data_IF_736837347419
#
_entry.id   IF_736837347419
#
_cell.length_a   1.000
_cell.length_b   1.000
_cell.length_c   1.000
_cell.angle_alpha   90.00
_cell.angle_beta   90.00
_cell.angle_gamma   90.00
#
_symmetry.space_group_name_H-M   'P 1'
#
loop_
_entity.id
_entity.type
_entity.pdbx_description
1 polymer ?
#
# COMPACT_ATOMS: atom_id res chain seq x y z
N UNK A 1 -4.67 27.30 0.94
CA UNK A 1 -3.91 28.61 1.21
C UNK A 1 -3.07 28.54 0.04
N UNK A 2 -3.24 29.41 -1.19
CA UNK A 2 -2.51 30.34 -2.24
C UNK A 2 -1.12 29.94 -1.64
N UNK A 3 -0.43 30.52 -0.56
CA UNK A 3 1.02 30.32 -0.29
C UNK A 3 1.61 28.69 -0.68
N UNK A 4 0.98 27.73 -0.52
CA UNK A 4 0.60 26.37 -0.43
C UNK A 4 1.53 25.66 -1.67
N UNK A 5 0.62 26.29 -3.16
CA UNK A 5 0.49 26.55 -3.82
C UNK A 5 1.80 26.83 -5.15
N UNK A 6 2.10 28.12 -4.03
CA UNK A 6 3.09 28.94 -4.83
C UNK A 6 4.91 28.09 -4.19
N UNK A 7 4.70 27.92 -2.95
CA UNK A 7 5.78 26.95 -2.78
C UNK A 7 5.48 25.68 -3.68
N UNK A 8 4.85 25.14 -3.27
CA UNK A 8 4.55 23.79 -4.39
C UNK A 8 5.29 23.31 -5.99
N UNK A 9 5.31 25.11 -5.90
CA UNK A 9 5.58 25.21 -7.63
C UNK A 9 7.14 25.67 -8.01
N UNK A 10 8.10 25.73 -6.73
CA UNK A 10 9.16 25.89 -6.58
C UNK A 10 9.97 24.25 -7.45
N UNK A 11 11.01 24.40 -8.63
CA UNK A 11 11.32 23.42 -9.23
C UNK A 11 11.86 22.26 -8.05
N UNK A 12 12.69 22.77 -6.98
CA UNK A 12 13.40 22.00 -6.18
C UNK A 12 12.10 20.96 -5.55
N UNK A 13 11.46 21.68 -5.01
CA UNK A 13 10.29 21.07 -4.31
C UNK A 13 8.99 20.37 -5.24
N UNK A 14 8.77 20.40 -6.11
CA UNK A 14 8.40 19.85 -7.68
C UNK A 14 8.77 18.43 -7.33
N UNK A 15 10.44 18.44 -7.81
CA UNK A 15 10.89 17.36 -8.07
C UNK A 15 10.78 16.03 -6.71
N UNK A 16 10.73 16.82 -5.75
CA UNK A 16 10.41 16.11 -4.22
C UNK A 16 9.37 15.80 -4.27
N UNK A 17 8.23 16.36 -4.53
CA UNK A 17 6.77 15.81 -4.17
C UNK A 17 6.47 14.95 -5.59
N UNK A 18 7.44 14.85 -6.93
CA UNK A 18 7.02 14.04 -7.76
C UNK A 18 7.63 12.43 -7.23
N UNK A 19 8.85 12.19 -6.62
CA UNK A 19 9.85 11.39 -5.94
C UNK A 19 8.79 10.85 -4.90
N UNK A 20 8.08 11.38 -3.89
CA UNK A 20 7.06 11.35 -3.16
C UNK A 20 5.94 10.19 -3.76
N UNK A 21 5.55 11.30 -4.55
CA UNK A 21 4.26 10.30 -5.57
C UNK A 21 4.44 8.92 -6.07
N UNK A 22 6.01 9.16 -6.46
CA UNK A 22 6.19 7.43 -6.99
C UNK A 22 6.62 6.48 -6.14
N UNK A 23 6.80 6.54 -4.92
CA UNK A 23 7.05 6.11 -4.04
C UNK A 23 6.13 5.32 -2.94
N UNK A 24 4.97 6.36 -3.09
CA UNK A 24 3.61 5.67 -2.73
C UNK A 24 2.75 5.03 -3.65
N UNK A 25 2.83 5.09 -5.14
CA UNK A 25 2.55 4.05 -6.09
C UNK A 25 3.33 2.94 -5.96
N UNK A 26 4.48 2.76 -5.55
CA UNK A 26 5.59 1.58 -5.65
C UNK A 26 4.65 0.56 -4.37
N UNK A 27 4.64 1.82 -2.80
CA UNK A 27 4.14 1.09 -1.84
C UNK A 27 2.84 0.29 -2.18
N UNK A 28 2.04 0.96 -2.57
CA UNK A 28 0.42 0.77 -3.24
C UNK A 28 0.24 -0.70 -3.98
N UNK A 29 1.39 -0.83 -4.56
CA UNK A 29 1.82 -2.02 -5.74
C UNK A 29 1.98 -3.26 -4.86
N UNK A 30 3.69 -2.71 -3.69
CA UNK A 30 4.12 -3.71 -3.21
C UNK A 30 3.41 -4.44 -2.15
N UNK A 31 2.13 -3.55 -1.68
CA UNK A 31 1.02 -4.02 -0.80
C UNK A 31 -0.11 -4.66 -1.19
N UNK A 32 -0.47 -4.46 -2.64
CA UNK A 32 -1.13 -5.31 -3.42
C UNK A 32 -0.96 -6.65 -3.59
N UNK A 33 0.50 -7.16 -4.07
CA UNK A 33 1.31 -7.80 -4.79
C UNK A 33 1.27 -8.93 -2.98
N UNK A 34 1.63 -8.08 -2.07
CA UNK A 34 1.67 -9.16 -0.68
C UNK A 34 0.59 -9.38 -0.38
N UNK A 35 -0.64 -8.70 -0.33
CA UNK A 35 -1.82 -9.10 0.17
C UNK A 35 -2.16 -10.82 -0.90
N UNK A 36 -2.14 -10.19 -2.61
CA UNK A 36 -2.59 -11.57 -3.13
C UNK A 36 -1.24 -12.72 -2.11
N UNK A 37 -0.21 -12.97 -2.22
CA UNK A 37 0.68 -13.65 -1.78
C UNK A 37 0.09 -14.66 -0.44
N UNK A 38 -0.31 -13.48 0.56
CA UNK A 38 -1.09 -13.99 1.58
C UNK A 38 -2.53 -14.33 1.79
N UNK A 39 -3.26 -14.19 0.78
CA UNK A 39 -4.34 -14.90 0.08
C UNK A 39 -4.49 -15.88 -0.35
N UNK A 40 -3.60 -16.45 -1.36
CA UNK A 40 -3.01 -17.70 -1.86
C UNK A 40 -2.50 -18.69 -0.75
N UNK A 41 -1.56 -17.95 0.55
CA UNK A 41 -1.35 -18.86 1.42
C UNK A 41 -2.25 -19.28 2.19
N UNK A 42 -3.13 -18.48 2.30
CA UNK A 42 -3.98 -19.24 3.25
C UNK A 42 -5.09 -19.98 2.62
N UNK A 43 -5.19 -19.62 1.59
CA UNK A 43 -6.03 -20.63 0.37
C UNK A 43 -5.79 -21.73 0.44
N UNK A 44 -3.83 -22.23 0.42
CA UNK A 44 -3.65 -23.58 0.70
C UNK A 44 -3.20 -24.00 1.71
N UNK A 45 -3.36 -23.41 2.31
CA UNK A 45 -2.61 -24.03 4.02
C UNK A 45 -3.75 -24.33 4.75
N UNK A 46 -4.91 -23.15 4.48
CA UNK A 46 -5.92 -23.11 5.21
C UNK A 46 -5.76 -22.43 6.64
N UNK A 47 -4.32 -22.00 6.70
CA UNK A 47 -4.28 -21.03 8.13
C UNK A 47 -3.63 -19.86 7.58
N UNK A 48 -4.46 -18.61 9.25
CA UNK A 48 -4.51 -17.41 8.84
C UNK A 48 -3.23 -16.73 9.77
N UNK A 49 -2.51 -17.57 9.70
CA UNK A 49 -1.07 -17.30 10.74
C UNK A 49 -0.01 -18.28 10.29
N UNK A 50 0.81 -17.54 10.18
CA UNK A 50 2.39 -18.14 10.05
C UNK A 50 3.64 -17.62 10.49
N UNK A 51 5.32 -18.52 10.77
CA UNK A 51 5.59 -17.93 11.81
C UNK A 51 6.72 -17.67 10.61
N UNK A 52 7.26 -16.10 10.95
CA UNK A 52 8.41 -15.45 10.15
C UNK A 52 9.69 -15.99 10.65
N UNK A 53 10.97 -15.33 9.72
CA UNK A 53 12.49 -15.76 9.84
C UNK A 53 12.88 -15.11 11.80
N UNK A 54 11.79 -14.55 12.23
CA UNK A 54 12.94 -14.09 13.56
C UNK A 54 11.75 -15.08 14.95
N UNK A 55 11.00 -15.68 14.27
CA UNK A 55 10.30 -16.67 14.98
C UNK A 55 9.17 -16.43 15.66
N UNK A 56 8.92 -14.99 15.19
CA UNK A 56 7.40 -14.53 15.29
C UNK A 56 6.15 -14.83 14.75
N UNK A 57 5.07 -15.27 14.98
CA UNK A 57 3.64 -15.82 14.74
C UNK A 57 3.17 -14.59 14.59
N UNK A 58 3.13 -14.20 13.12
CA UNK A 58 2.18 -13.06 12.41
C UNK A 58 1.21 -13.74 12.46
N UNK A 59 -0.48 -13.20 12.21
CA UNK A 59 -1.71 -13.22 11.70
C UNK A 59 -2.15 -12.23 10.16
N UNK A 60 -2.61 -13.15 9.64
CA UNK A 60 -2.89 -12.60 8.62
C UNK A 60 -4.73 -12.02 8.70
N UNK A 61 -4.25 -10.19 8.59
CA UNK A 61 -5.55 -9.71 9.10
C UNK A 61 -6.41 -8.73 7.86
N UNK A 62 -7.34 -9.50 7.28
CA UNK A 62 -8.53 -8.37 6.27
C UNK A 62 -9.08 -7.48 7.08
N UNK A 63 -9.09 -6.15 6.48
CA UNK A 63 -9.46 -4.75 6.91
C UNK A 63 -10.65 -4.71 5.93
N UNK A 64 -12.04 -4.86 6.36
CA UNK A 64 -13.24 -4.63 5.82
C UNK A 64 -13.02 -2.80 5.17
N UNK A 65 -12.95 -2.36 4.17
CA UNK A 65 -12.89 -0.63 4.29
C UNK A 65 -14.10 -0.62 3.01
N UNK A 66 -15.27 0.98 3.49
CA UNK A 66 -15.59 1.14 2.00
C UNK A 66 -14.55 2.31 1.20
N UNK A 67 -14.73 1.73 0.09
CA UNK A 67 -14.47 2.76 -1.17
C UNK A 67 -15.38 2.81 -2.16
N UNK A 68 -14.84 4.03 -2.62
CA UNK A 68 -15.80 4.39 -4.19
C UNK A 68 -15.93 3.29 -4.97
N UNK A 69 -16.84 2.96 -5.49
CA UNK A 69 -17.47 2.48 -6.72
C UNK A 69 -16.24 2.33 -7.92
N UNK A 70 -16.46 3.95 -8.22
CA UNK A 70 -15.40 3.97 -9.20
C UNK A 70 -14.59 3.70 -8.80
N UNK A 71 -13.84 3.44 -7.78
CA UNK A 71 -11.77 2.83 -7.01
C UNK A 71 -12.15 1.62 -7.91
N UNK A 72 -13.14 0.88 -7.43
CA UNK A 72 -13.33 -0.73 -7.74
C UNK A 72 -13.62 -1.59 -8.49
N UNK A 73 -14.08 -1.19 -9.24
CA UNK A 73 -14.89 -1.39 -10.69
C UNK A 73 -13.51 -1.72 -11.66
N UNK A 74 -12.03 -1.75 -11.29
CA UNK A 74 -10.42 -1.21 -12.04
C UNK A 74 -9.88 -2.96 -12.03
#
# INVERSE_FOLDING_TARGET
TKVKKELLAKPDIVHTVEKLKAMNDNLKELKEGLSYFLAQYQQMTGQSSFEDEDGEVRDIVYVAKLVKRSAFDK
#
